data_IF_720962548302
#
_entry.id   IF_720962548302
#
_cell.length_a   1.000
_cell.length_b   1.000
_cell.length_c   1.000
_cell.angle_alpha   90.00
_cell.angle_beta   90.00
_cell.angle_gamma   90.00
#
_symmetry.space_group_name_H-M   'P 1'
#
loop_
_entity.id
_entity.type
_entity.pdbx_description
1 polymer ?
#
# COMPACT_ATOMS: atom_id res chain seq x y z
N UNK A 1 -34.34 -49.74 1.59
CA UNK A 1 -34.61 -48.41 2.12
C UNK A 1 -34.09 -48.55 3.71
N UNK A 2 -32.94 -48.50 4.28
CA UNK A 2 -32.62 -46.77 3.80
C UNK A 2 -31.15 -46.80 4.56
N UNK A 3 -29.60 -46.54 3.02
CA UNK A 3 -28.60 -46.84 3.27
C UNK A 3 -28.37 -44.73 3.79
N UNK A 4 -27.85 -45.05 5.05
CA UNK A 4 -27.36 -43.59 5.29
C UNK A 4 -26.27 -42.76 4.71
N UNK A 5 -26.62 -42.21 3.86
CA UNK A 5 -25.31 -41.09 3.34
C UNK A 5 -24.57 -40.88 4.25
N UNK A 6 -23.42 -40.99 4.48
CA UNK A 6 -22.16 -40.50 5.17
C UNK A 6 -21.79 -39.03 4.63
N UNK A 7 -22.65 -37.98 5.27
CA UNK A 7 -22.48 -36.81 4.24
C UNK A 7 -20.62 -36.20 4.91
N UNK A 8 -19.66 -36.33 3.77
CA UNK A 8 -18.34 -36.26 3.89
C UNK A 8 -18.04 -34.34 4.53
N UNK A 9 -17.75 -34.21 5.71
CA UNK A 9 -17.70 -32.69 5.92
C UNK A 9 -16.07 -32.31 4.86
N UNK A 10 -16.31 -31.03 4.31
CA UNK A 10 -15.42 -30.79 3.66
C UNK A 10 -13.82 -30.34 4.46
N UNK A 11 -13.20 -31.49 4.92
CA UNK A 11 -11.91 -31.34 5.55
C UNK A 11 -10.73 -29.79 4.65
N UNK A 12 -10.67 -28.87 5.85
CA UNK A 12 -9.16 -28.18 5.30
C UNK A 12 -8.04 -29.08 4.63
N UNK A 13 -8.14 -28.57 3.79
CA UNK A 13 -7.27 -29.33 2.85
C UNK A 13 -5.71 -28.19 2.62
N UNK A 14 -4.76 -29.08 3.89
CA UNK A 14 -3.72 -28.49 4.08
C UNK A 14 -2.88 -27.81 2.88
N UNK A 15 -2.07 -26.79 3.12
CA UNK A 15 -1.55 -26.32 1.90
C UNK A 15 -0.29 -26.99 1.21
N UNK A 16 -0.38 -26.53 0.34
CA UNK A 16 1.04 -27.36 -0.84
C UNK A 16 2.34 -26.85 -0.34
N UNK A 17 3.31 -27.22 -0.41
CA UNK A 17 4.89 -26.40 -0.34
C UNK A 17 5.11 -25.20 -1.20
N UNK A 18 4.49 -25.60 -2.68
CA UNK A 18 4.45 -24.51 -3.21
C UNK A 18 3.46 -22.97 -2.84
N UNK A 19 2.35 -23.00 -2.08
CA UNK A 19 1.56 -22.21 -1.37
C UNK A 19 1.96 -21.69 -0.35
N UNK A 20 2.27 -22.71 0.30
CA UNK A 20 3.05 -21.79 1.67
C UNK A 20 4.43 -21.17 0.99
N UNK A 21 5.10 -21.61 0.01
CA UNK A 21 5.92 -20.99 -0.50
C UNK A 21 5.95 -19.38 -0.64
N UNK A 22 4.89 -19.32 -1.23
CA UNK A 22 4.13 -18.60 -2.39
C UNK A 22 3.63 -17.18 -1.47
N UNK A 23 3.02 -17.95 -0.04
CA UNK A 23 2.35 -16.70 0.75
C UNK A 23 3.64 -16.39 1.74
N UNK A 24 4.45 -17.07 2.15
CA UNK A 24 6.00 -16.48 3.00
C UNK A 24 6.53 -15.72 2.13
N UNK A 25 6.26 -15.73 0.71
CA UNK A 25 7.46 -14.67 -0.56
C UNK A 25 6.35 -13.39 -0.25
N UNK A 26 5.33 -13.52 -0.75
CA UNK A 26 3.97 -12.34 -0.25
C UNK A 26 4.28 -11.52 0.67
N UNK A 27 4.07 -12.44 1.92
CA UNK A 27 4.30 -11.68 3.03
C UNK A 27 5.64 -11.12 3.59
N UNK A 28 6.79 -11.93 3.07
CA UNK A 28 7.93 -10.99 2.97
C UNK A 28 8.16 -9.83 2.70
N UNK A 29 7.61 -9.70 1.28
CA UNK A 29 7.71 -8.37 0.43
C UNK A 29 6.96 -7.21 1.44
N UNK A 30 5.83 -7.62 1.62
CA UNK A 30 5.02 -6.62 1.73
C UNK A 30 5.67 -6.39 3.34
N UNK A 31 6.17 -6.87 4.27
CA UNK A 31 6.62 -6.70 5.77
C UNK A 31 7.42 -5.73 5.53
N UNK A 32 8.77 -6.04 4.43
CA UNK A 32 9.71 -5.68 4.29
C UNK A 32 9.54 -3.95 3.39
N UNK A 33 8.39 -3.75 3.03
CA UNK A 33 7.87 -2.57 2.13
C UNK A 33 7.43 -1.59 3.23
N UNK A 34 6.47 -2.34 4.26
CA UNK A 34 5.95 -1.03 5.26
C UNK A 34 7.11 -1.23 6.68
N UNK A 35 8.59 -1.54 6.60
CA UNK A 35 9.62 -1.36 6.99
C UNK A 35 10.32 -0.10 6.57
N UNK A 36 10.39 -0.46 5.12
CA UNK A 36 11.57 0.47 4.78
C UNK A 36 11.01 1.47 3.98
N UNK A 37 9.75 1.81 3.77
CA UNK A 37 9.41 2.87 2.85
C UNK A 37 9.46 3.99 3.33
N UNK A 38 9.83 4.14 4.92
CA UNK A 38 10.32 5.98 4.86
C UNK A 38 11.50 5.90 4.88
N UNK A 39 12.73 5.20 4.27
CA UNK A 39 13.86 5.60 3.65
C UNK A 39 14.00 6.34 2.76
N UNK A 40 13.32 5.84 1.57
CA UNK A 40 13.50 6.01 0.34
C UNK A 40 12.51 7.73 -0.09
N UNK A 41 14.19 8.78 0.47
CA UNK A 41 13.57 10.37 -0.18
C UNK A 41 13.91 10.36 -1.86
N UNK A 42 13.40 11.08 -2.30
CA UNK A 42 12.21 12.38 -1.51
C UNK A 42 10.77 11.04 -1.52
N UNK A 43 10.30 11.34 -0.22
CA UNK A 43 8.99 10.37 -0.20
C UNK A 43 7.87 10.76 -0.90
N UNK A 44 7.00 9.75 -1.18
CA UNK A 44 5.72 10.36 -2.39
C UNK A 44 5.89 10.68 -3.64
N UNK A 45 6.73 10.05 -3.93
CA UNK A 45 7.53 10.68 -5.60
C UNK A 45 7.80 8.61 -6.09
N UNK A 46 7.60 9.08 -7.46
CA UNK A 46 8.46 7.89 -8.60
C UNK A 46 9.09 7.22 -8.27
N UNK A 47 10.57 8.19 -7.61
CA UNK A 47 11.95 8.13 -7.56
C UNK A 47 11.76 7.22 -6.36
N UNK A 48 11.20 7.37 -5.05
CA UNK A 48 11.21 6.62 -4.05
C UNK A 48 10.90 4.73 -4.49
N UNK A 49 9.53 5.13 -4.87
CA UNK A 49 9.43 3.67 -5.45
C UNK A 49 10.57 3.25 -6.37
N UNK A 50 11.19 3.77 -7.45
CA UNK A 50 12.20 2.92 -7.72
C UNK A 50 13.21 2.83 -7.60
N UNK A 51 13.92 3.62 -5.89
CA UNK A 51 14.61 3.61 -5.07
C UNK A 51 14.31 1.92 -4.17
N UNK A 52 13.56 1.97 -3.93
CA UNK A 52 12.79 0.36 -3.07
C UNK A 52 12.64 -0.72 -4.39
N UNK A 53 12.57 -0.44 -5.26
CA UNK A 53 12.55 -1.66 -6.57
C UNK A 53 13.71 -1.94 -6.60
N UNK A 54 14.96 -0.97 -7.01
CA UNK A 54 16.36 -1.19 -6.50
C UNK A 54 17.17 -1.93 -5.81
N UNK A 55 16.86 -1.15 -4.48
CA UNK A 55 16.81 -1.81 -3.37
C UNK A 55 16.40 -3.02 -3.45
N UNK A 56 15.44 -3.73 -3.53
CA UNK A 56 15.10 -5.14 -3.42
C UNK A 56 15.57 -6.06 -4.07
N UNK A 57 16.07 -5.82 -5.71
CA UNK A 57 16.76 -6.27 -6.87
C UNK A 57 18.23 -6.55 -6.15
N UNK A 58 18.37 -5.75 -5.96
CA UNK A 58 20.34 -6.01 -5.22
C UNK A 58 19.72 -6.77 -3.86
N UNK A 59 19.09 -6.68 -2.81
CA UNK A 59 19.22 -7.51 -2.15
C UNK A 59 18.69 -8.78 -2.69
N UNK A 60 18.29 -9.23 -3.28
CA UNK A 60 18.18 -10.67 -4.47
C UNK A 60 19.43 -11.59 -4.91
N UNK A 61 20.26 -10.49 -5.07
CA UNK A 61 21.28 -10.66 -5.13
C UNK A 61 21.72 -10.56 -6.95
N UNK A 62 20.85 -9.41 -7.60
CA UNK A 62 20.89 -9.13 -8.72
C UNK A 62 21.74 -7.85 -8.92
N UNK A 63 22.58 -8.18 -10.00
CA UNK A 63 23.32 -6.06 -10.17
C UNK A 63 22.54 -5.24 -10.48
N UNK A 64 22.98 -3.98 -10.35
CA UNK A 64 22.31 -2.76 -10.56
C UNK A 64 22.32 -2.46 -12.26
N UNK A 65 22.40 -3.17 -12.69
CA UNK A 65 22.42 -3.24 -14.30
C UNK A 65 21.86 -3.12 -14.96
N UNK A 66 21.00 -1.99 -15.57
CA UNK A 66 19.23 -1.71 -16.61
C UNK A 66 18.34 -3.14 -16.59
N UNK A 67 19.63 -4.20 -17.23
CA UNK A 67 18.70 -5.15 -17.83
C UNK A 67 18.58 -6.44 -16.79
N UNK A 68 18.95 -6.27 -15.88
CA UNK A 68 18.90 -7.30 -14.45
C UNK A 68 17.78 -6.60 -13.61
N UNK A 69 17.58 -4.94 -13.70
CA UNK A 69 16.89 -4.40 -12.91
C UNK A 69 15.51 -4.34 -13.91
N UNK A 70 15.44 -4.43 -14.96
CA UNK A 70 14.37 -4.60 -15.91
C UNK A 70 13.55 -6.26 -16.32
N UNK A 71 14.61 -7.15 -15.77
CA UNK A 71 14.39 -8.57 -15.43
C UNK A 71 13.99 -8.81 -14.36
N UNK A 72 14.48 -8.17 -13.39
CA UNK A 72 13.52 -8.34 -11.71
C UNK A 72 11.47 -7.64 -11.83
N UNK A 73 11.74 -6.55 -12.24
CA UNK A 73 9.98 -5.98 -12.51
C UNK A 73 9.62 -6.75 -13.48
N UNK A 74 10.15 -6.98 -14.57
CA UNK A 74 9.56 -8.36 -15.46
C UNK A 74 9.05 -9.62 -14.34
N UNK A 75 9.64 -10.03 -13.42
CA UNK A 75 9.74 -11.18 -13.00
C UNK A 75 8.46 -10.89 -11.67
N UNK A 76 8.49 -9.83 -11.10
CA UNK A 76 7.63 -9.51 -10.22
C UNK A 76 5.71 -9.62 -11.05
N UNK A 77 5.94 -8.94 -12.15
CA UNK A 77 4.87 -9.02 -12.71
C UNK A 77 3.69 -8.29 -12.74
N UNK A 78 2.60 -7.80 -13.10
CA UNK A 78 1.78 -6.18 -12.93
C UNK A 78 0.68 -6.90 -11.93
N UNK A 79 0.78 -7.97 -11.09
CA UNK A 79 -0.17 -8.18 -10.01
C UNK A 79 0.45 -7.43 -8.61
N UNK A 80 1.61 -8.23 -8.80
CA UNK A 80 2.61 -7.90 -7.52
C UNK A 80 3.07 -6.54 -7.20
N UNK A 81 3.44 -6.37 -8.48
CA UNK A 81 3.98 -4.81 -8.49
C UNK A 81 2.70 -3.97 -8.20
N UNK A 82 1.63 -4.06 -8.88
CA UNK A 82 0.39 -3.44 -8.42
C UNK A 82 0.11 -3.36 -6.84
N UNK A 83 0.08 -4.10 -5.98
CA UNK A 83 0.10 -4.79 -4.42
C UNK A 83 1.29 -3.76 -3.97
N UNK A 84 2.45 -4.67 -4.41
CA UNK A 84 3.77 -4.17 -3.49
C UNK A 84 3.39 -2.30 -3.67
N UNK A 85 3.39 -1.77 -4.74
CA UNK A 85 3.30 -0.27 -4.98
C UNK A 85 1.97 0.09 -4.24
N UNK A 86 0.91 -0.10 -3.97
CA UNK A 86 0.08 0.41 -3.24
C UNK A 86 0.37 0.39 -1.79
N UNK A 87 1.21 -0.92 -1.08
CA UNK A 87 1.49 -0.57 0.11
C UNK A 87 2.79 0.31 0.73
N UNK A 88 3.23 0.32 -0.73
CA UNK A 88 4.65 1.52 -0.53
C UNK A 88 3.59 2.83 -0.14
N UNK A 89 2.99 3.38 -1.01
CA UNK A 89 2.25 4.39 -0.90
C UNK A 89 0.53 4.80 0.06
N UNK A 90 0.77 3.58 1.03
CA UNK A 90 -0.24 3.69 1.77
C UNK A 90 -0.14 3.94 3.26
N UNK A 91 -1.00 4.95 3.95
CA UNK A 91 -0.59 4.91 5.76
C UNK A 91 -1.41 4.46 5.94
N UNK A 92 -1.55 3.64 7.14
CA UNK A 92 -2.45 3.23 8.39
C UNK A 92 -2.04 4.03 9.69
N UNK A 93 -2.95 4.81 10.01
CA UNK A 93 -2.72 6.13 11.06
C UNK A 93 -3.71 5.73 11.80
N UNK A 94 -3.87 4.27 12.62
CA UNK A 94 -4.81 3.98 13.37
C UNK A 94 -5.26 4.74 14.75
N UNK A 95 -4.34 5.54 15.11
CA UNK A 95 -4.45 6.46 16.18
C UNK A 95 -5.46 7.58 15.65
N UNK A 96 -5.60 8.04 14.63
CA UNK A 96 -6.03 9.11 13.88
C UNK A 96 -7.67 8.42 13.30
N UNK A 97 -7.25 7.42 12.97
CA UNK A 97 -8.63 6.94 12.77
C UNK A 97 -8.52 6.80 10.91
N UNK A 98 -7.68 7.07 10.35
CA UNK A 98 -7.56 7.79 8.76
C UNK A 98 -6.33 6.54 8.51
N UNK A 99 -7.07 6.03 7.14
CA UNK A 99 -6.28 5.60 5.94
C UNK A 99 -6.03 6.41 4.80
N UNK A 100 -4.77 6.68 4.62
CA UNK A 100 -3.91 7.27 3.08
C UNK A 100 -3.31 6.20 1.92
N UNK A 101 -4.26 7.02 1.04
CA UNK A 101 -3.96 6.59 -0.17
C UNK A 101 -3.20 7.76 -0.97
N UNK A 102 -2.05 7.65 -1.35
CA UNK A 102 -0.94 8.94 -1.56
C UNK A 102 -0.22 8.30 -3.02
N UNK A 103 -0.75 7.42 -4.27
CA UNK A 103 0.21 7.09 -5.00
C UNK A 103 0.53 8.24 -5.84
N UNK A 104 1.66 8.78 -6.51
CA UNK A 104 2.10 9.85 -7.38
C UNK A 104 1.60 9.30 -9.15
N UNK A 105 1.11 8.09 -8.94
CA UNK A 105 0.71 8.02 -10.46
C UNK A 105 -1.40 7.88 -10.31
N UNK A 106 -1.32 8.41 -8.96
CA UNK A 106 -2.91 8.41 -9.30
C UNK A 106 -3.26 10.48 -9.45
N UNK A 107 -4.60 11.10 -9.72
CA UNK A 107 -5.35 12.91 -9.39
C UNK A 107 -4.48 13.09 -8.57
N UNK A 108 -4.89 12.50 -7.45
CA UNK A 108 -4.81 12.80 -5.79
C UNK A 108 -4.95 11.87 -4.40
N UNK A 109 -4.35 12.11 -3.59
CA UNK A 109 -4.57 11.92 -1.86
C UNK A 109 -5.79 11.46 -1.70
N UNK A 110 -6.14 10.45 -1.44
CA UNK A 110 -7.25 10.28 -0.40
C UNK A 110 -6.71 9.84 0.94
N UNK A 111 -7.50 10.59 1.93
CA UNK A 111 -7.92 10.21 2.99
C UNK A 111 -9.20 9.72 3.45
N UNK A 112 -9.04 8.56 4.21
CA UNK A 112 -10.54 7.69 4.21
C UNK A 112 -10.69 7.40 5.62
N UNK A 113 -11.88 7.76 5.94
CA UNK A 113 -12.17 7.69 7.67
C UNK A 113 -12.47 6.26 8.50
N UNK A 114 -11.68 5.56 9.07
CA UNK A 114 -11.80 4.33 9.39
C UNK A 114 -12.70 4.09 10.48
N UNK A 115 -13.42 5.30 11.10
CA UNK A 115 -14.46 5.67 12.16
C UNK A 115 -15.80 6.46 11.10
N UNK A 116 -16.51 5.39 10.07
CA UNK A 116 -17.26 6.64 9.35
C UNK A 116 -18.71 6.91 10.02
N UNK A 117 -19.35 7.02 10.95
CA UNK A 117 -19.68 7.24 12.31
C UNK A 117 -19.60 8.49 12.76
N UNK A 118 -18.48 8.68 12.58
CA UNK A 118 -17.75 10.12 13.69
C UNK A 118 -17.09 11.11 12.30
N UNK A 119 -17.97 11.87 12.05
CA UNK A 119 -17.41 12.88 10.93
C UNK A 119 -16.37 13.56 11.55
N UNK A 120 -15.82 13.74 12.37
CA UNK A 120 -15.09 14.67 13.10
C UNK A 120 -13.46 13.87 12.50
N UNK A 121 -13.12 12.70 12.38
CA UNK A 121 -12.05 11.60 11.72
C UNK A 121 -11.42 12.98 10.30
N UNK A 122 -12.61 13.35 9.40
CA UNK A 122 -12.26 13.79 8.61
C UNK A 122 -12.04 15.67 8.67
N UNK A 123 -12.47 16.66 9.94
CA UNK A 123 -12.06 17.49 9.93
C UNK A 123 -10.78 18.03 9.59
N UNK A 124 -10.70 19.16 9.06
CA UNK A 124 -9.57 19.89 8.31
C UNK A 124 -8.05 19.61 9.19
N UNK A 125 -8.71 20.14 10.23
CA UNK A 125 -7.21 20.41 11.11
C UNK A 125 -6.65 18.82 11.13
N UNK A 126 -6.79 17.75 11.61
CA UNK A 126 -6.91 16.46 11.65
C UNK A 126 -6.23 15.91 10.38
N UNK A 127 -6.60 16.60 9.04
CA UNK A 127 -6.10 15.74 8.02
C UNK A 127 -4.93 16.35 7.88
N UNK A 128 -4.62 17.95 8.27
CA UNK A 128 -3.77 18.70 7.93
C UNK A 128 -2.20 18.11 9.04
N UNK A 129 -2.42 17.79 10.16
CA UNK A 129 -2.02 17.24 10.96
C UNK A 129 -1.10 15.52 10.97
N UNK A 130 -2.11 14.72 10.16
CA UNK A 130 -1.95 13.59 9.10
C UNK A 130 -1.21 13.76 8.36
N UNK A 131 -1.37 14.48 7.20
CA UNK A 131 0.05 15.05 6.32
C UNK A 131 0.84 15.55 6.76
N UNK A 132 1.11 15.78 7.60
CA UNK A 132 2.48 16.85 8.50
C UNK A 132 3.33 15.83 8.84
N UNK A 133 2.46 14.92 9.77
CA UNK A 133 2.94 13.44 10.55
C UNK A 133 3.57 12.48 9.69
N UNK A 134 3.15 12.34 8.20
CA UNK A 134 3.47 11.53 6.91
C UNK A 134 4.20 11.90 6.14
N UNK A 135 5.06 13.41 5.91
CA UNK A 135 5.57 14.08 5.62
C UNK A 135 5.00 14.34 3.78
N UNK A 136 3.53 14.34 3.92
CA UNK A 136 2.99 14.58 2.50
C UNK A 136 2.41 16.00 2.62
N UNK A 137 2.61 16.78 3.26
CA UNK A 137 1.89 18.17 3.44
C UNK A 137 2.27 19.03 1.95
N UNK A 138 3.39 19.01 2.12
CA UNK A 138 4.49 20.07 0.83
C UNK A 138 4.33 19.06 -0.85
N UNK A 139 3.19 18.15 -0.56
CA UNK A 139 3.25 17.41 -1.93
C UNK A 139 1.76 17.91 -2.21
N UNK A 140 0.97 18.33 -1.65
CA UNK A 140 -0.62 18.46 -2.08
C UNK A 140 -0.95 19.94 -1.98
N UNK A 141 -2.36 20.26 -2.46
CA UNK A 141 -2.27 21.64 -2.51
C UNK A 141 -2.50 22.06 -1.16
N UNK A 142 -2.14 23.43 -1.03
CA UNK A 142 -2.42 24.33 -0.01
C UNK A 142 -3.91 25.03 0.15
N UNK A 143 -4.25 25.24 -1.01
CA UNK A 143 -5.77 25.47 -1.14
C UNK A 143 -6.61 24.42 -0.66
N UNK A 144 -7.00 24.97 0.48
CA UNK A 144 -8.31 24.32 0.85
C UNK A 144 -9.86 24.15 0.18
N UNK A 145 -9.86 25.22 -0.42
CA UNK A 145 -11.55 25.21 -0.85
C UNK A 145 -11.60 23.95 -2.47
N UNK A 146 -10.27 23.54 -2.81
CA UNK A 146 -9.57 22.65 -3.46
C UNK A 146 -9.81 21.02 -2.92
N UNK A 147 -9.83 21.12 -1.47
CA UNK A 147 -10.10 19.57 -0.80
C UNK A 147 -11.55 19.53 -1.13
N UNK A 148 -11.98 17.79 -1.50
CA UNK A 148 -13.09 17.42 -2.06
C UNK A 148 -13.70 16.72 -0.76
N UNK A 149 -14.48 16.29 -0.18
CA UNK A 149 -15.28 16.08 1.47
C UNK A 149 -15.91 15.14 0.59
N UNK A 150 -15.88 14.02 0.31
CA UNK A 150 -17.10 12.66 0.12
C UNK A 150 -17.51 11.93 1.32
N UNK A 151 -18.19 11.42 1.40
CA UNK A 151 -19.01 10.41 2.30
C UNK A 151 -17.86 10.29 3.61
N UNK A 152 -17.10 8.64 3.00
CA UNK A 152 -16.16 9.05 4.46
C UNK A 152 -14.84 9.02 3.81
N UNK A 153 -14.22 10.07 3.02
CA UNK A 153 -12.96 9.77 2.35
C UNK A 153 -12.86 11.84 1.56
N UNK A 154 -11.87 12.29 2.14
CA UNK A 154 -11.22 13.49 1.64
C UNK A 154 -10.82 13.04 0.38
N UNK A 155 -10.70 14.09 -0.74
CA UNK A 155 -10.14 13.97 -2.15
C UNK A 155 -9.02 14.74 -1.86
N UNK A 156 -7.96 14.95 -2.57
CA UNK A 156 -6.62 16.15 -1.67
C UNK A 156 -5.59 16.09 -2.82
N UNK A 157 -6.08 17.32 -3.86
CA UNK A 157 -5.59 17.15 -5.08
C UNK A 157 -3.51 17.43 -4.65
N UNK A 158 -2.81 16.48 -5.79
CA UNK A 158 -1.37 17.16 -5.57
C UNK A 158 -1.07 19.01 -5.92
N UNK A 159 -0.05 18.87 -5.58
CA UNK A 159 0.37 19.94 -5.88
C UNK A 159 0.72 20.56 -7.08
#
# INVERSE_FOLDING_TARGET
MTQRSSQQQPGESQPSEAQLQATLVDFALLELIRRNRDSFEPLWTADSWAKLLIWLALNCGLSGERDALEGFASALGPRLTGRLRRVFFERDLTDLELQVLADPAEQQVLMLSLAPQDSSVLAEERLVVALERIGLLDRVTSDRERWQQLDAVVAIPWT
#
